data_IF_595467392444
#
_entry.id   IF_595467392444
#
_cell.length_a   1.000
_cell.length_b   1.000
_cell.length_c   1.000
_cell.angle_alpha   90.00
_cell.angle_beta   90.00
_cell.angle_gamma   90.00
#
_symmetry.space_group_name_H-M   'P 1'
#
loop_
_entity.id
_entity.type
_entity.pdbx_description
1 polymer ?
#
# COMPACT_ATOMS: atom_id res chain seq x y z
N UNK A 1 63.66 42.94 6.89
CA UNK A 1 63.25 41.98 7.94
C UNK A 1 61.99 41.79 7.09
N UNK A 2 61.58 40.53 6.73
CA UNK A 2 60.45 40.61 6.06
C UNK A 2 59.26 39.92 6.87
N UNK A 3 58.04 40.74 6.89
CA UNK A 3 56.94 39.81 7.52
C UNK A 3 55.95 38.66 6.60
N UNK A 4 55.67 37.82 6.65
CA UNK A 4 55.01 36.77 6.55
C UNK A 4 53.35 37.18 6.39
N UNK A 5 53.01 37.46 5.31
CA UNK A 5 51.50 37.21 4.92
C UNK A 5 50.56 35.97 5.21
N UNK A 6 50.23 35.44 6.51
CA UNK A 6 49.52 34.51 6.49
C UNK A 6 48.34 34.56 5.48
N UNK A 7 47.89 32.92 4.47
CA UNK A 7 46.64 32.44 3.95
C UNK A 7 45.76 31.92 4.89
N UNK A 8 44.81 32.64 4.74
CA UNK A 8 43.50 32.03 5.55
C UNK A 8 42.96 31.31 5.04
N UNK A 9 43.03 29.88 5.32
CA UNK A 9 42.36 28.98 4.89
C UNK A 9 41.03 28.94 4.88
N UNK A 10 40.35 28.70 3.60
CA UNK A 10 38.97 28.90 3.32
C UNK A 10 38.20 27.40 3.72
N UNK A 11 37.22 27.91 5.08
CA UNK A 11 36.36 26.57 5.59
C UNK A 11 35.62 25.80 4.61
N UNK A 12 35.69 24.32 4.66
CA UNK A 12 34.93 23.49 3.73
C UNK A 12 33.46 23.88 4.52
N UNK A 13 32.75 23.74 3.84
CA UNK A 13 30.72 23.91 4.02
C UNK A 13 30.68 22.64 3.71
N UNK A 14 29.95 22.14 4.72
CA UNK A 14 29.40 20.49 4.41
C UNK A 14 28.30 20.65 3.57
N UNK A 15 28.64 19.29 2.20
CA UNK A 15 27.71 19.10 1.20
C UNK A 15 26.68 17.73 1.64
N UNK A 16 25.73 18.63 2.04
CA UNK A 16 24.62 18.26 2.57
C UNK A 16 24.04 17.24 1.37
N UNK A 17 24.84 16.41 1.23
CA UNK A 17 24.02 15.27 0.03
C UNK A 17 22.40 14.39 1.14
N UNK A 18 21.32 15.56 0.62
CA UNK A 18 20.22 14.79 0.68
C UNK A 18 20.22 13.70 0.25
N UNK A 19 20.06 12.37 0.16
CA UNK A 19 20.06 10.66 0.17
C UNK A 19 18.49 10.92 -0.20
N UNK A 20 18.02 10.91 -1.29
CA UNK A 20 16.64 10.54 -1.77
C UNK A 20 16.27 9.44 -1.04
N UNK A 21 15.73 9.28 -0.08
CA UNK A 21 15.38 7.72 0.26
C UNK A 21 14.04 7.64 -0.31
N UNK A 22 14.47 6.06 -0.78
CA UNK A 22 13.44 5.55 -1.93
C UNK A 22 12.22 5.16 -0.74
N UNK A 23 11.00 6.04 -0.74
CA UNK A 23 10.02 6.46 0.00
C UNK A 23 8.77 5.31 0.32
N UNK A 24 8.41 4.57 -0.55
CA UNK A 24 7.85 3.35 -0.41
C UNK A 24 8.10 2.79 -2.15
N UNK A 25 7.47 0.83 -2.51
CA UNK A 25 7.31 0.92 -3.39
C UNK A 25 6.01 -0.16 -3.34
N UNK A 26 5.57 -0.52 -4.52
CA UNK A 26 4.10 -1.23 -4.92
C UNK A 26 4.34 -3.00 -5.43
N UNK A 27 4.54 -3.49 -4.46
CA UNK A 27 4.20 -4.93 -5.50
C UNK A 27 2.74 -5.11 -5.98
N UNK A 28 2.69 -5.89 -7.32
CA UNK A 28 1.00 -6.14 -7.34
C UNK A 28 0.84 -7.30 -7.38
N UNK A 29 -0.25 -8.01 -6.39
CA UNK A 29 -0.16 -9.22 -6.69
C UNK A 29 -0.42 -10.17 -8.24
N UNK A 30 -0.86 -8.85 -8.94
CA UNK A 30 -0.88 -9.54 -10.60
C UNK A 30 -0.69 -8.37 -11.48
N UNK A 31 0.03 -8.52 -12.53
CA UNK A 31 -0.09 -7.16 -13.82
C UNK A 31 -1.39 -6.77 -13.79
N UNK A 32 -1.47 -5.41 -13.60
CA UNK A 32 -2.93 -5.06 -14.05
C UNK A 32 -2.83 -5.12 -15.82
N UNK A 33 -4.12 -5.33 -16.10
CA UNK A 33 -4.76 -5.84 -17.28
C UNK A 33 -5.61 -4.33 -17.61
N UNK A 34 -5.13 -4.06 -18.91
CA UNK A 34 -6.32 -2.81 -19.89
C UNK A 34 -7.20 -2.73 -19.18
N UNK A 35 -7.85 -4.04 -19.93
CA UNK A 35 -9.33 -4.14 -19.20
C UNK A 35 -9.98 -4.11 -17.80
N UNK A 36 -9.19 -4.30 -17.16
CA UNK A 36 -9.29 -4.80 -15.49
C UNK A 36 -10.04 -3.49 -14.68
N UNK A 37 -11.19 -3.34 -13.67
CA UNK A 37 -11.47 -2.72 -13.05
C UNK A 37 -10.97 -2.75 -11.63
N UNK A 38 -9.87 -3.51 -11.40
CA UNK A 38 -9.52 -3.23 -10.18
C UNK A 38 -7.92 -4.02 -10.24
N UNK A 39 -7.53 -3.72 -9.12
CA UNK A 39 -5.89 -3.85 -9.00
C UNK A 39 -5.93 -4.08 -7.82
N UNK A 40 -4.27 -4.95 -6.93
CA UNK A 40 -4.50 -5.24 -5.70
C UNK A 40 -2.73 -5.51 -5.85
N UNK A 41 -2.22 -4.88 -5.01
CA UNK A 41 -0.82 -5.00 -4.47
C UNK A 41 -0.91 -4.36 -3.18
N UNK A 42 1.23 -4.95 -2.60
CA UNK A 42 1.32 -4.58 -1.53
C UNK A 42 2.05 -3.18 -1.21
N UNK A 43 2.19 -2.38 -0.35
CA UNK A 43 2.80 -1.91 0.31
C UNK A 43 3.77 -1.99 0.89
N UNK A 44 5.66 -1.49 0.46
CA UNK A 44 6.28 -2.18 1.28
C UNK A 44 6.81 -0.86 1.26
N UNK A 45 7.56 -0.73 2.75
CA UNK A 45 8.36 0.16 3.38
C UNK A 45 9.90 -0.58 3.75
N UNK A 46 10.62 -0.22 2.85
CA UNK A 46 12.34 -0.99 3.10
C UNK A 46 12.60 -0.76 4.78
N UNK A 47 11.82 -0.02 5.30
CA UNK A 47 12.85 0.40 6.25
C UNK A 47 11.84 -0.36 7.50
N UNK A 48 10.58 -0.45 7.25
CA UNK A 48 9.71 -0.85 8.10
C UNK A 48 8.75 -1.93 7.90
N UNK A 49 9.72 -3.02 8.71
CA UNK A 49 8.52 -4.74 8.33
C UNK A 49 7.07 -4.52 9.02
N UNK A 50 6.81 -3.33 10.24
CA UNK A 50 5.77 -3.94 11.05
C UNK A 50 4.28 -3.30 10.47
N UNK A 51 4.40 -3.16 9.59
CA UNK A 51 3.50 -1.77 8.20
C UNK A 51 3.66 -3.03 6.60
N UNK A 52 4.24 -3.98 6.55
CA UNK A 52 3.89 -4.58 5.24
C UNK A 52 3.26 -5.80 5.51
N UNK A 53 1.90 -6.38 4.88
CA UNK A 53 1.40 -6.79 4.70
C UNK A 53 1.81 -8.06 3.58
N UNK A 54 2.95 -7.79 3.19
CA UNK A 54 3.46 -9.14 1.72
C UNK A 54 4.37 -9.54 3.27
N UNK A 55 5.18 -9.41 4.00
CA UNK A 55 5.65 -10.12 4.51
C UNK A 55 5.28 -11.30 5.61
N UNK A 56 4.11 -11.00 5.99
CA UNK A 56 3.31 -12.03 6.59
C UNK A 56 2.70 -13.16 5.39
N UNK A 57 2.22 -11.96 4.55
CA UNK A 57 1.66 -12.78 3.30
C UNK A 57 2.66 -13.96 2.58
N UNK A 58 3.77 -13.79 2.56
CA UNK A 58 4.90 -14.63 2.57
C UNK A 58 5.33 -15.59 3.24
N UNK A 59 5.24 -15.72 4.52
CA UNK A 59 5.22 -16.06 5.95
C UNK A 59 3.99 -17.30 6.00
N UNK A 60 3.18 -17.24 4.97
CA UNK A 60 1.66 -17.98 5.40
C UNK A 60 2.22 -19.39 4.20
N UNK A 61 1.36 -20.58 4.90
CA UNK A 61 1.46 -21.93 4.43
C UNK A 61 0.44 -21.90 3.06
N UNK A 62 1.24 -23.15 2.67
CA UNK A 62 0.96 -22.62 1.24
C UNK A 62 -0.85 -22.71 0.46
N UNK A 63 -1.59 -23.54 1.39
CA UNK A 63 -2.62 -23.44 1.43
C UNK A 63 -3.42 -22.22 2.20
N UNK A 64 -2.76 -21.24 2.89
CA UNK A 64 -3.18 -20.18 3.23
C UNK A 64 -3.02 -19.04 1.84
N UNK A 65 -2.10 -19.28 1.47
CA UNK A 65 -1.76 -18.59 0.70
C UNK A 65 -2.44 -18.79 -1.01
N UNK A 66 -2.59 -20.05 -1.25
CA UNK A 66 -4.04 -20.10 -2.40
C UNK A 66 -5.40 -19.29 -2.10
N UNK A 67 -5.63 -20.16 -0.88
CA UNK A 67 -6.96 -19.44 -0.52
C UNK A 67 -6.94 -17.88 -0.21
N UNK A 68 -5.97 -17.24 0.27
CA UNK A 68 -6.02 -15.40 -0.03
C UNK A 68 -6.00 -14.85 -1.64
N UNK A 69 -4.91 -16.07 -2.77
CA UNK A 69 -5.21 -15.92 -3.84
C UNK A 69 -6.20 -15.58 -4.92
N UNK A 70 -7.11 -16.71 -4.32
CA UNK A 70 -8.82 -17.38 -4.73
C UNK A 70 -9.67 -16.44 -4.13
N UNK A 71 -9.19 -15.63 -3.14
CA UNK A 71 -9.95 -14.22 -2.28
C UNK A 71 -9.91 -13.00 -3.23
N UNK A 72 -8.43 -12.39 -4.22
CA UNK A 72 -8.52 -11.83 -4.46
C UNK A 72 -8.18 -11.26 -5.72
N UNK A 73 -8.45 -12.94 -6.35
CA UNK A 73 -9.06 -13.47 -7.82
C UNK A 73 -10.86 -12.90 -8.04
N UNK A 74 -11.17 -13.72 -6.78
CA UNK A 74 -12.79 -13.44 -6.66
C UNK A 74 -13.13 -11.08 -6.14
N UNK A 75 -12.45 -10.74 -5.51
CA UNK A 75 -12.62 -9.85 -5.73
C UNK A 75 -12.34 -8.34 -6.90
N UNK A 76 -11.11 -9.05 -7.73
CA UNK A 76 -10.73 -8.38 -9.06
C UNK A 76 -11.90 -8.60 -10.01
N UNK A 77 -12.13 -10.12 -9.87
CA UNK A 77 -13.42 -10.37 -11.18
C UNK A 77 -14.98 -9.16 -10.78
N UNK A 78 -14.70 -8.25 -10.19
CA UNK A 78 -15.31 -7.31 -9.57
C UNK A 78 -16.86 -7.94 -8.67
N UNK A 79 -16.75 -9.81 -7.81
CA UNK A 79 -17.57 -9.46 -6.95
C UNK A 79 -17.69 -8.27 -5.94
N UNK A 80 -18.79 -8.48 -5.42
CA UNK A 80 -19.33 -6.94 -3.95
C UNK A 80 -19.33 -8.14 -2.89
N UNK A 81 -19.45 -7.30 -1.92
CA UNK A 81 -20.01 -7.64 -0.98
C UNK A 81 -19.92 -9.16 -0.26
N UNK A 82 -18.61 -9.36 -0.54
CA UNK A 82 -19.03 -11.39 -0.09
C UNK A 82 -17.84 -10.81 1.57
N UNK A 83 -19.40 -10.31 2.13
CA UNK A 83 -18.69 -9.89 3.65
C UNK A 83 -17.70 -10.78 4.70
N UNK A 84 -18.05 -12.00 4.62
CA UNK A 84 -17.33 -13.42 4.86
C UNK A 84 -16.02 -13.52 4.25
N UNK A 85 -15.38 -13.06 3.12
CA UNK A 85 -14.11 -12.73 3.06
C UNK A 85 -13.45 -11.52 2.81
N UNK A 86 -14.28 -10.30 2.27
CA UNK A 86 -13.33 -9.23 1.98
C UNK A 86 -15.46 -8.19 2.39
N UNK A 87 -14.36 -6.96 2.75
CA UNK A 87 -15.73 -5.90 2.69
C UNK A 87 -14.66 -4.11 3.28
N UNK A 88 -15.37 -3.51 2.87
CA UNK A 88 -15.20 -1.71 3.50
C UNK A 88 -16.10 -1.79 4.49
N UNK A 89 -15.47 -0.79 5.31
CA UNK A 89 -16.72 -0.06 6.17
C UNK A 89 -17.57 0.78 5.70
N UNK A 90 -18.98 0.96 6.21
CA UNK A 90 -19.74 2.01 5.96
C UNK A 90 -20.33 3.27 6.91
N UNK A 91 -20.69 4.23 6.44
CA UNK A 91 -20.46 5.57 7.36
C UNK A 91 -21.31 5.26 8.44
N UNK A 92 -22.02 4.75 8.81
CA UNK A 92 -22.92 4.13 9.81
C UNK A 92 -21.69 3.62 11.37
N UNK A 93 -20.34 3.00 10.39
CA UNK A 93 -19.22 2.30 11.47
C UNK A 93 -18.51 3.73 11.39
N UNK A 94 -17.47 3.79 12.94
CA UNK A 94 -16.57 4.46 13.15
C UNK A 94 -16.78 6.28 12.48
N UNK A 95 -18.10 6.35 12.51
CA UNK A 95 -18.49 7.95 12.13
C UNK A 95 -18.05 7.88 10.66
N UNK A 96 -17.83 7.29 9.83
CA UNK A 96 -17.61 7.49 8.58
C UNK A 96 -15.95 7.42 8.80
N UNK A 97 -15.59 7.24 9.28
CA UNK A 97 -13.77 7.59 9.20
C UNK A 97 -13.17 6.78 8.49
N UNK A 98 -13.54 5.30 8.22
CA UNK A 98 -12.69 4.37 7.38
C UNK A 98 -13.27 4.01 5.88
N UNK A 99 -14.11 4.96 5.18
CA UNK A 99 -14.74 4.33 4.36
C UNK A 99 -14.02 3.73 3.14
N UNK A 100 -12.59 4.33 2.93
CA UNK A 100 -11.99 3.87 1.72
C UNK A 100 -11.12 2.66 2.29
N UNK A 101 -11.05 2.48 3.46
CA UNK A 101 -10.37 0.59 4.23
C UNK A 101 -11.29 -0.37 3.85
N UNK A 102 -10.03 -1.26 3.52
CA UNK A 102 -10.53 -2.48 3.20
C UNK A 102 -9.82 -3.51 3.52
N UNK A 103 -10.75 -5.01 3.61
CA UNK A 103 -9.78 -5.88 4.49
C UNK A 103 -10.57 -7.44 4.15
N UNK A 104 -9.33 -7.89 3.44
CA UNK A 104 -9.25 -9.63 3.45
C UNK A 104 -9.26 -10.76 4.42
N UNK A 105 -10.15 -11.45 4.23
CA UNK A 105 -10.22 -12.12 5.62
C UNK A 105 -10.15 -13.75 5.65
N UNK A 106 -9.05 -14.55 5.93
CA UNK A 106 -9.38 -15.72 6.37
C UNK A 106 -10.03 -16.22 7.49
N UNK A 107 -11.71 -17.27 7.15
CA UNK A 107 -11.66 -17.15 8.06
C UNK A 107 -11.56 -18.41 9.41
N UNK A 108 -10.97 -19.52 8.10
CA UNK A 108 -10.46 -20.95 8.91
C UNK A 108 -9.20 -20.24 9.94
N UNK A 109 -8.35 -19.47 9.85
CA UNK A 109 -7.01 -19.52 10.61
C UNK A 109 -7.17 -17.77 10.95
N UNK A 110 -7.74 -17.16 10.79
CA UNK A 110 -8.17 -15.86 11.12
C UNK A 110 -6.98 -14.85 11.02
N UNK A 111 -6.38 -14.84 9.35
CA UNK A 111 -5.84 -14.08 9.13
C UNK A 111 -6.57 -12.69 8.62
N UNK A 112 -6.41 -11.60 8.47
CA UNK A 112 -6.93 -10.20 8.03
C UNK A 112 -5.65 -10.03 7.51
N UNK A 113 -5.99 -9.17 5.86
CA UNK A 113 -5.12 -8.34 5.46
C UNK A 113 -5.78 -7.50 5.00
N UNK A 114 -5.04 -6.01 5.46
CA UNK A 114 -6.33 -4.93 5.90
C UNK A 114 -4.95 -3.89 4.63
N UNK A 115 -5.73 -2.93 3.70
CA UNK A 115 -5.72 -2.14 3.40
C UNK A 115 -6.78 -0.86 3.01
N UNK A 116 -6.14 -0.30 2.02
CA UNK A 116 -7.36 1.10 1.50
C UNK A 116 -7.39 1.05 -0.30
N UNK A 117 -8.77 1.65 0.13
CA UNK A 117 -8.85 1.75 -1.71
C UNK A 117 -8.86 2.81 -2.17
N UNK A 118 -8.02 3.25 -3.46
CA UNK A 118 -7.92 4.39 -4.30
C UNK A 118 -8.56 4.30 -5.56
N UNK A 119 -8.24 5.54 -6.28
CA UNK A 119 -8.41 5.54 -7.75
C UNK A 119 -7.59 6.42 -8.52
N UNK A 120 -6.38 5.23 -8.82
CA UNK A 120 -4.51 6.05 -9.06
C UNK A 120 -5.32 6.51 -10.68
N UNK A 121 -6.19 6.45 -11.22
CA UNK A 121 -6.07 6.23 -12.71
C UNK A 121 -7.16 7.31 -13.00
N UNK A 122 -6.52 8.85 -13.45
CA UNK A 122 -8.14 9.52 -13.86
C UNK A 122 -7.91 9.54 -15.12
N UNK A 123 -8.18 8.76 -16.07
CA UNK A 123 -8.41 8.43 -17.17
C UNK A 123 -9.91 7.07 -17.20
N UNK A 124 -9.49 6.78 -15.93
CA UNK A 124 -10.53 5.76 -16.06
C UNK A 124 -10.94 5.70 -14.26
N UNK A 125 -12.56 6.58 -14.35
CA UNK A 125 -12.70 6.49 -12.80
C UNK A 125 -13.13 5.30 -12.41
N UNK A 126 -13.92 4.22 -12.94
CA UNK A 126 -14.09 2.90 -12.57
C UNK A 126 -12.84 2.39 -12.35
N UNK A 127 -12.06 2.60 -12.59
CA UNK A 127 -10.48 1.84 -12.23
C UNK A 127 -10.43 2.15 -10.63
N UNK A 128 -10.64 0.58 -9.44
CA UNK A 128 -10.02 0.50 -8.20
C UNK A 128 -8.66 -0.08 -7.72
N UNK A 129 -7.87 0.85 -7.24
CA UNK A 129 -6.83 -0.26 -6.59
C UNK A 129 -6.93 -0.13 -5.17
N UNK A 130 -6.80 -1.66 -4.75
CA UNK A 130 -6.47 -2.08 -3.40
C UNK A 130 -5.02 -2.21 -3.03
N UNK A 131 -4.51 -1.31 -1.97
CA UNK A 131 -3.26 -1.22 -1.55
C UNK A 131 -3.17 -1.77 0.04
N UNK A 132 -3.11 -3.07 0.45
CA UNK A 132 -2.64 -3.83 1.47
C UNK A 132 -1.35 -3.40 1.72
N UNK A 133 -1.82 -3.15 3.60
CA UNK A 133 -0.96 -2.13 3.97
C UNK A 133 -0.53 -2.98 5.43
N UNK A 134 -1.41 -3.48 6.16
CA UNK A 134 -1.09 -4.07 7.80
C UNK A 134 -1.47 -5.79 7.54
N UNK A 135 -1.53 -6.25 8.41
CA UNK A 135 -1.67 -7.77 8.85
C UNK A 135 -2.14 -7.79 10.59
N UNK A 136 -3.14 -8.43 10.18
CA UNK A 136 -3.23 -8.53 11.65
C UNK A 136 -3.88 -10.47 12.36
N UNK A 137 -3.25 -11.13 12.70
CA UNK A 137 -4.35 -12.88 13.37
C UNK A 137 -5.40 -12.27 14.43
N UNK A 138 -6.27 -12.75 14.15
CA UNK A 138 -7.58 -12.13 15.71
C UNK A 138 -7.96 -13.18 16.16
N UNK A 139 -7.60 -13.31 17.60
CA UNK A 139 -8.40 -14.22 17.65
C UNK A 139 -9.96 -14.03 18.33
N UNK A 140 -10.77 -12.76 18.61
CA UNK A 140 -11.95 -12.31 18.65
C UNK A 140 -12.29 -11.63 17.40
N UNK A 141 -13.91 -11.86 16.97
CA UNK A 141 -14.72 -11.45 15.96
C UNK A 141 -14.54 -9.74 15.83
N UNK A 142 -14.25 -9.07 16.95
CA UNK A 142 -14.44 -7.40 16.70
C UNK A 142 -13.07 -7.06 16.33
N UNK A 143 -13.62 -5.55 15.27
CA UNK A 143 -12.24 -4.69 15.08
C UNK A 143 -11.55 -4.30 15.67
N UNK A 144 -10.36 -4.47 15.55
CA UNK A 144 -8.86 -3.56 16.65
C UNK A 144 -9.25 -2.23 15.36
N UNK A 145 -9.40 -0.96 15.83
CA UNK A 145 -9.24 0.09 14.91
C UNK A 145 -8.23 0.67 14.71
N UNK A 146 -6.86 0.23 15.41
CA UNK A 146 -5.45 -0.14 15.29
C UNK A 146 -5.42 0.01 13.94
N UNK A 147 -5.70 -0.86 13.11
CA UNK A 147 -5.35 -1.85 11.54
C UNK A 147 -6.30 -0.59 10.57
N UNK A 148 -7.00 0.17 11.94
CA UNK A 148 -8.08 1.33 10.87
C UNK A 148 -7.04 2.34 10.40
N UNK A 149 -6.62 2.57 11.51
CA UNK A 149 -5.98 3.85 12.12
C UNK A 149 -5.15 3.80 11.07
N UNK A 150 -3.72 2.33 10.98
CA UNK A 150 -2.59 2.40 10.10
C UNK A 150 -2.79 2.43 8.76
N UNK A 151 -4.01 2.00 8.28
CA UNK A 151 -4.19 1.99 6.61
C UNK A 151 -4.26 3.48 6.47
N UNK A 152 -5.47 4.21 7.15
CA UNK A 152 -5.99 5.67 7.41
C UNK A 152 -4.87 6.35 6.99
N UNK A 153 -3.98 6.43 8.12
CA UNK A 153 -2.26 7.04 7.95
C UNK A 153 -1.70 6.91 6.82
N UNK A 154 -1.38 5.50 6.31
CA UNK A 154 -0.75 5.37 4.75
C UNK A 154 -1.24 5.90 3.65
N UNK A 155 -3.25 5.87 3.90
CA UNK A 155 -3.89 6.17 2.74
C UNK A 155 -3.69 7.75 2.61
N UNK A 156 -3.27 8.64 3.71
CA UNK A 156 -3.30 9.99 3.77
C UNK A 156 -1.88 10.40 3.52
N UNK A 157 -0.76 9.86 3.47
CA UNK A 157 0.29 10.06 3.56
C UNK A 157 0.89 10.36 2.44
N UNK A 158 1.58 11.62 1.81
CA UNK A 158 1.80 12.43 0.60
C UNK A 158 2.23 11.91 0.04
N UNK A 159 3.23 11.10 0.36
CA UNK A 159 4.34 10.36 -0.42
C UNK A 159 3.80 8.85 -1.14
N UNK A 160 3.26 8.32 -0.13
CA UNK A 160 2.45 6.83 -0.60
C UNK A 160 1.66 7.32 -1.79
N UNK A 161 0.46 8.73 -1.47
CA UNK A 161 -0.54 8.60 -2.79
C UNK A 161 0.61 9.20 -4.00
N UNK A 162 1.64 10.16 -3.49
CA UNK A 162 2.73 10.13 -4.97
C UNK A 162 2.99 9.37 -5.78
N UNK A 163 3.29 8.10 -4.95
CA UNK A 163 3.93 7.27 -5.48
C UNK A 163 2.91 6.55 -6.02
N UNK A 164 2.23 6.20 -6.04
CA UNK A 164 0.71 5.67 -6.45
C UNK A 164 0.72 6.47 -7.77
N UNK A 165 0.64 7.38 -7.43
CA UNK A 165 0.19 8.22 -8.49
C UNK A 165 1.22 7.82 -9.99
N UNK A 166 2.32 8.50 -9.52
CA UNK A 166 3.80 7.93 -10.26
C UNK A 166 3.60 6.45 -10.88
N UNK A 167 3.34 5.58 -10.49
CA UNK A 167 3.48 4.27 -11.09
C UNK A 167 1.82 4.28 -12.17
N UNK A 168 1.16 4.80 -11.99
CA UNK A 168 -0.41 5.14 -13.17
C UNK A 168 0.16 6.10 -13.95
N UNK A 169 0.99 7.10 -13.35
CA UNK A 169 1.11 8.17 -14.94
C UNK A 169 2.36 7.76 -15.90
N UNK A 170 3.28 7.14 -14.96
CA UNK A 170 4.82 7.49 -15.51
C UNK A 170 5.13 6.22 -16.67
N UNK A 171 4.27 5.70 -17.02
CA UNK A 171 4.64 4.72 -18.03
C UNK A 171 4.33 3.72 -17.47
N UNK A 172 3.70 3.32 -16.13
CA UNK A 172 3.20 1.86 -15.80
C UNK A 172 2.45 0.66 -16.66
N UNK A 173 2.24 -0.45 -16.10
CA UNK A 173 1.95 -1.62 -17.13
C UNK A 173 0.40 -1.24 -18.38
N UNK A 174 -0.38 -0.15 -17.88
CA UNK A 174 -1.37 0.44 -18.83
C UNK A 174 -1.35 1.23 -20.13
N UNK A 175 0.20 1.68 -19.62
CA UNK A 175 0.50 2.98 -20.61
C UNK A 175 1.35 2.59 -22.16
N UNK A 176 2.05 1.35 -22.45
CA UNK A 176 2.14 0.43 -23.00
C UNK A 176 0.84 0.02 -24.31
N UNK A 177 0.29 1.44 -24.91
CA UNK A 177 -0.66 1.36 -26.05
C UNK A 177 -0.15 2.49 -26.85
N UNK A 178 0.79 2.17 -27.85
CA UNK A 178 0.86 2.52 -29.24
C UNK A 178 1.57 1.63 -29.95
#
# INVERSE_FOLDING_TARGET
MTYSLAVAKLTNAPTITMAIKVECSLEFHRNPKPDCRRGLAFLIFPDNEEVTARIEFDGFKDNDKRWFQSIFDLWLDGSENRKAYFHRWDKSEFNGKYTNIFVFKHRGHKHRLYGFLCHPNPMNSRYHQCVLVNYASKGKWETDEYSLKVCESKRCDVSVQRDIKRYFHAGGPLSEKH
#
